data_IF_193579448045
#
_entry.id   IF_193579448045
#
_cell.length_a   1.000
_cell.length_b   1.000
_cell.length_c   1.000
_cell.angle_alpha   90.00
_cell.angle_beta   90.00
_cell.angle_gamma   90.00
#
_symmetry.space_group_name_H-M   'P 1'
#
loop_
_entity.id
_entity.type
_entity.pdbx_description
1 polymer ?
#
# COMPACT_ATOMS: atom_id res chain seq x y z
N UNK A 1 -9.61 -13.00 8.16
CA UNK A 1 -9.65 -12.47 7.00
C UNK A 1 -8.79 -11.74 6.23
N UNK A 2 -8.11 -11.92 5.35
CA UNK A 2 -7.13 -11.22 4.44
C UNK A 2 -7.99 -10.31 3.03
N UNK A 3 -6.96 -9.48 3.24
CA UNK A 3 -7.95 -8.19 2.35
C UNK A 3 -6.80 -8.58 0.75
N UNK A 4 -5.86 -8.29 1.27
CA UNK A 4 -4.79 -8.96 -0.07
C UNK A 4 -4.02 -10.20 -0.04
N UNK A 5 -4.11 -11.17 -1.16
CA UNK A 5 -3.24 -12.48 -0.87
C UNK A 5 -2.85 -12.18 -2.03
N UNK A 6 -1.23 -12.82 -2.33
CA UNK A 6 -0.55 -13.13 -3.51
C UNK A 6 0.52 -14.23 -2.78
N UNK A 7 0.16 -15.29 -4.21
CA UNK A 7 0.95 -16.67 -4.08
C UNK A 7 1.46 -16.94 -5.25
N UNK A 8 3.02 -16.89 -5.36
CA UNK A 8 3.88 -16.86 -6.13
C UNK A 8 3.83 -16.13 -7.33
N UNK A 9 3.40 -14.99 -6.91
CA UNK A 9 3.40 -13.85 -7.66
C UNK A 9 3.99 -13.41 -8.47
N UNK A 10 4.47 -12.89 -10.11
CA UNK A 10 5.36 -12.94 -10.77
C UNK A 10 4.73 -12.06 -11.77
N UNK A 11 5.30 -11.62 -12.27
CA UNK A 11 5.32 -10.17 -13.59
C UNK A 11 6.58 -10.17 -14.20
N UNK A 12 6.65 -10.41 -15.46
CA UNK A 12 7.57 -10.21 -16.52
C UNK A 12 7.23 -8.88 -17.59
N UNK A 13 8.05 -8.14 -17.91
CA UNK A 13 7.67 -8.02 -19.16
C UNK A 13 9.21 -7.47 -20.50
N UNK A 14 8.38 -8.21 -20.75
CA UNK A 14 9.68 -7.98 -22.30
C UNK A 14 11.15 -9.04 -21.59
N UNK A 15 10.61 -10.31 -21.26
CA UNK A 15 11.54 -11.32 -20.64
C UNK A 15 12.29 -10.52 -19.00
N UNK A 16 12.01 -9.37 -19.14
CA UNK A 16 12.67 -8.88 -17.51
C UNK A 16 11.41 -8.96 -16.18
N UNK A 17 12.05 -9.43 -15.25
CA UNK A 17 10.82 -9.70 -14.23
C UNK A 17 11.04 -8.65 -13.76
N UNK A 18 9.66 -7.57 -13.64
CA UNK A 18 9.48 -6.58 -12.41
C UNK A 18 8.66 -7.28 -10.83
N UNK A 19 8.41 -8.24 -11.27
CA UNK A 19 8.14 -8.94 -9.63
C UNK A 19 8.58 -10.78 -9.77
N UNK A 20 8.90 -11.19 -8.87
CA UNK A 20 9.51 -13.14 -8.81
C UNK A 20 9.49 -13.18 -7.57
N UNK A 21 8.18 -14.29 -7.72
CA UNK A 21 7.93 -14.99 -6.36
C UNK A 21 7.25 -14.93 -5.29
N UNK A 22 6.59 -13.48 -5.64
CA UNK A 22 6.03 -12.65 -4.23
C UNK A 22 4.81 -13.45 -3.69
N UNK A 23 5.17 -13.18 -2.51
CA UNK A 23 4.03 -14.03 -1.30
C UNK A 23 3.92 -13.33 -0.60
N UNK A 24 2.33 -12.49 -0.06
CA UNK A 24 1.83 -11.55 0.61
C UNK A 24 0.59 -11.73 1.31
N UNK A 25 0.89 -11.49 2.32
CA UNK A 25 -0.71 -11.39 3.02
C UNK A 25 -0.91 -10.52 3.91
N UNK A 26 -2.63 -9.74 3.34
CA UNK A 26 -2.58 -8.63 4.33
C UNK A 26 -3.93 -8.62 4.64
N UNK A 27 -3.79 -8.97 6.23
CA UNK A 27 -5.20 -8.58 7.00
C UNK A 27 -6.32 -7.51 6.46
N UNK A 28 -7.47 -7.90 6.80
CA UNK A 28 -8.53 -6.59 6.45
C UNK A 28 -8.71 -5.57 8.11
N UNK A 29 -9.10 -4.13 7.52
CA UNK A 29 -9.16 -3.12 8.48
C UNK A 29 -7.70 -2.60 8.75
N UNK A 30 -6.29 -3.02 8.10
CA UNK A 30 -4.55 -3.35 8.25
C UNK A 30 -4.41 -2.22 7.56
N UNK A 31 -3.67 -0.77 8.02
CA UNK A 31 -2.88 -0.17 6.74
C UNK A 31 -1.30 -0.70 7.17
N UNK A 32 -1.27 -1.31 5.58
CA UNK A 32 -0.28 -1.95 5.05
C UNK A 32 0.69 -1.09 4.53
N UNK A 33 2.19 -1.16 4.56
CA UNK A 33 3.01 -0.84 3.33
C UNK A 33 4.00 -1.16 2.76
N UNK A 34 3.50 -1.44 1.25
CA UNK A 34 5.25 -2.20 1.14
C UNK A 34 6.17 -0.79 0.25
N UNK A 35 7.24 -1.12 1.01
CA UNK A 35 8.19 0.12 0.57
C UNK A 35 9.38 -0.57 0.11
N UNK A 36 10.38 0.48 -0.75
CA UNK A 36 11.57 -0.28 -1.74
C UNK A 36 11.49 1.11 -2.40
N UNK A 37 12.96 0.88 -3.12
CA UNK A 37 13.77 2.18 -4.23
C UNK A 37 12.61 2.11 -5.49
N UNK A 38 12.77 3.24 -6.07
CA UNK A 38 12.08 3.44 -7.52
C UNK A 38 12.30 2.08 -7.88
N UNK A 39 11.72 1.68 -9.12
CA UNK A 39 11.83 0.40 -10.02
C UNK A 39 11.72 -0.85 -9.28
N UNK A 40 11.89 -0.79 -7.72
CA UNK A 40 11.66 -2.52 -7.59
C UNK A 40 10.31 -3.35 -7.48
N UNK A 41 9.47 -3.03 -8.04
CA UNK A 41 8.52 -3.76 -8.37
C UNK A 41 6.73 -3.17 -8.07
N UNK A 42 7.06 -2.16 -7.04
CA UNK A 42 5.67 -1.54 -6.38
C UNK A 42 4.83 -1.01 -7.36
N UNK A 43 4.51 -0.30 -8.42
CA UNK A 43 3.62 -0.07 -9.29
C UNK A 43 3.10 -1.29 -9.94
N UNK A 44 4.23 -2.31 -10.36
CA UNK A 44 3.17 -3.93 -10.72
C UNK A 44 3.10 -4.26 -10.26
N UNK A 45 2.83 -4.24 -9.07
CA UNK A 45 2.12 -4.50 -7.82
C UNK A 45 0.87 -4.08 -7.85
N UNK A 46 0.83 -2.86 -7.24
CA UNK A 46 -0.55 -2.32 -7.52
C UNK A 46 -1.42 -2.26 -8.77
N UNK A 47 -0.66 -2.46 -10.00
CA UNK A 47 -1.70 -2.72 -11.22
C UNK A 47 -1.95 -4.43 -11.51
N UNK A 48 -1.10 -5.36 -10.70
CA UNK A 48 -1.77 -7.15 -10.88
C UNK A 48 -2.92 -6.77 -9.77
N UNK A 49 -3.23 -5.73 -7.99
CA UNK A 49 -4.02 -5.91 -7.32
C UNK A 49 -5.27 -5.33 -7.61
N UNK A 50 -5.03 -4.15 -8.52
CA UNK A 50 -6.11 -3.67 -8.84
C UNK A 50 -6.73 -4.27 -10.35
N UNK A 51 -6.14 -4.86 -10.97
CA UNK A 51 -6.45 -6.19 -12.43
C UNK A 51 -6.45 -5.33 -13.51
N UNK A 52 -5.08 -3.82 -13.07
CA UNK A 52 -5.02 -3.49 -14.37
C UNK A 52 -3.71 -4.15 -15.16
N UNK A 53 -3.51 -4.93 -14.64
CA UNK A 53 -2.55 -6.05 -15.50
C UNK A 53 -2.22 -7.57 -15.21
N UNK A 54 -2.67 -8.50 -15.66
CA UNK A 54 -2.40 -9.99 -15.26
C UNK A 54 -1.27 -10.46 -15.13
N UNK A 55 -1.16 -11.43 -14.21
CA UNK A 55 0.54 -11.68 -13.61
C UNK A 55 0.93 -12.97 -15.20
N UNK A 56 1.81 -12.91 -14.94
CA UNK A 56 3.23 -14.20 -15.81
C UNK A 56 2.67 -15.15 -15.41
N UNK A 57 2.79 -15.30 -13.72
CA UNK A 57 2.39 -16.69 -13.11
C UNK A 57 2.22 -16.48 -12.01
N UNK A 58 1.41 -17.38 -11.27
CA UNK A 58 1.32 -17.37 -9.36
C UNK A 58 -0.55 -16.71 -9.58
N UNK A 59 -0.47 -15.87 -8.40
CA UNK A 59 -2.21 -15.53 -8.36
C UNK A 59 -2.49 -14.40 -7.22
N UNK A 60 -2.77 -13.91 -8.00
CA UNK A 60 -3.65 -12.99 -6.12
C UNK A 60 -4.99 -12.24 -6.06
N UNK A 61 -5.29 -12.40 -4.77
CA UNK A 61 -6.77 -11.90 -4.85
C UNK A 61 -6.82 -10.52 -3.89
N UNK A 62 -8.13 -9.87 -3.89
CA UNK A 62 -8.31 -8.46 -2.89
C UNK A 62 -9.87 -9.19 -2.63
N UNK A 63 -9.84 -9.03 -1.08
CA UNK A 63 -11.33 -9.33 -0.35
C UNK A 63 -11.66 -10.95 -0.83
N UNK A 64 -10.77 -11.56 -1.35
CA UNK A 64 -11.56 -13.09 -2.26
C UNK A 64 -11.87 -13.00 -3.39
N UNK A 65 -11.74 -11.83 -4.28
CA UNK A 65 -11.94 -11.31 -5.63
C UNK A 65 -10.54 -11.27 -6.45
N UNK A 66 -10.94 -12.27 -7.60
CA UNK A 66 -9.16 -12.33 -8.09
C UNK A 66 -9.39 -10.78 -9.55
N UNK A 67 -8.47 -9.97 -9.19
CA UNK A 67 -8.17 -8.94 -9.89
C UNK A 67 -8.25 -9.21 -11.53
N UNK A 68 -8.35 -10.40 -12.37
CA UNK A 68 -7.69 -10.70 -13.40
C UNK A 68 -9.04 -11.66 -14.37
N UNK A 69 -9.90 -11.76 -13.41
CA UNK A 69 -11.48 -12.83 -13.54
C UNK A 69 -12.33 -12.13 -12.95
N UNK A 70 -12.50 -10.97 -11.76
CA UNK A 70 -13.93 -10.22 -11.47
C UNK A 70 -13.14 -9.21 -11.44
N UNK A 71 -12.77 -8.22 -12.45
CA UNK A 71 -12.63 -6.70 -12.04
C UNK A 71 -13.77 -5.49 -12.21
N UNK A 72 -14.79 -6.34 -12.62
CA UNK A 72 -16.18 -5.24 -12.23
C UNK A 72 -16.20 -5.09 -10.66
N UNK A 73 -16.39 -6.15 -10.44
CA UNK A 73 -16.83 -6.73 -8.79
C UNK A 73 -15.66 -6.01 -7.49
N UNK A 74 -14.37 -6.03 -8.33
CA UNK A 74 -13.15 -5.76 -7.67
C UNK A 74 -13.14 -3.92 -7.44
N UNK A 75 -13.34 -3.76 -8.00
CA UNK A 75 -13.24 -2.04 -8.62
C UNK A 75 -15.01 -1.33 -8.08
N UNK A 76 -15.73 -2.42 -7.75
CA UNK A 76 -17.04 -1.78 -6.78
C UNK A 76 -16.35 -1.90 -5.27
N UNK A 77 -15.68 -2.42 -4.76
CA UNK A 77 -15.43 -2.07 -3.23
C UNK A 77 -13.60 -1.59 -3.25
N UNK A 78 -12.90 -1.86 -4.12
CA UNK A 78 -11.65 -1.27 -4.06
C UNK A 78 -11.48 -0.02 -5.06
N UNK A 79 -11.02 1.01 -4.15
CA UNK A 79 -10.21 2.46 -4.29
C UNK A 79 -8.51 2.19 -4.95
N UNK A 80 -8.72 2.66 -6.10
CA UNK A 80 -7.18 2.91 -6.83
C UNK A 80 -7.08 4.07 -6.79
N UNK A 81 -5.72 4.70 -6.24
CA UNK A 81 -4.73 5.89 -6.71
C UNK A 81 -3.73 5.35 -6.89
N UNK A 82 -3.17 5.80 -8.66
CA UNK A 82 -1.72 5.52 -9.43
C UNK A 82 -1.56 6.78 -9.29
N UNK A 83 0.39 6.71 -9.95
CA UNK A 83 1.22 7.90 -10.07
C UNK A 83 0.49 9.06 -10.67
N UNK A 84 -0.16 8.66 -12.03
CA UNK A 84 -1.58 9.34 -12.61
C UNK A 84 -2.85 9.74 -11.72
N UNK A 85 -3.23 10.96 -11.64
CA UNK A 85 -4.37 11.09 -11.27
C UNK A 85 -5.56 10.85 -11.98
N UNK A 86 -5.47 10.51 -13.31
CA UNK A 86 -6.95 9.92 -13.98
C UNK A 86 -8.21 10.43 -13.29
N UNK A 87 -7.94 11.90 -13.93
CA UNK A 87 -9.00 12.99 -13.82
C UNK A 87 -8.95 13.59 -15.03
N UNK A 88 -10.42 13.77 -15.55
CA UNK A 88 -10.41 14.65 -16.79
C UNK A 88 -10.30 16.13 -16.56
N UNK A 89 -9.37 16.81 -17.30
CA UNK A 89 -8.52 18.00 -17.00
C UNK A 89 -9.52 18.60 -17.87
N UNK A 90 -10.56 19.18 -18.73
CA UNK A 90 -11.40 19.90 -18.92
C UNK A 90 -12.50 19.93 -17.75
N UNK A 91 -12.73 19.04 -17.55
CA UNK A 91 -13.93 18.77 -15.88
C UNK A 91 -13.65 19.90 -14.68
N UNK A 92 -14.33 20.64 -13.89
CA UNK A 92 -14.11 21.04 -12.52
C UNK A 92 -13.76 19.59 -11.78
N UNK A 93 -13.17 20.22 -10.93
CA UNK A 93 -12.98 18.89 -9.35
C UNK A 93 -14.02 18.14 -8.90
N UNK A 94 -15.09 19.26 -8.95
CA UNK A 94 -16.60 18.53 -8.20
C UNK A 94 -17.13 17.99 -9.17
N UNK A 95 -17.20 18.10 -10.47
CA UNK A 95 -17.65 17.93 -12.14
C UNK A 95 -16.89 15.94 -11.86
N UNK A 96 -16.28 16.26 -11.82
CA UNK A 96 -14.79 15.04 -11.63
C UNK A 96 -15.21 13.64 -10.62
N UNK A 97 -15.33 14.44 -9.41
CA UNK A 97 -16.10 13.56 -8.28
C UNK A 97 -17.52 12.70 -8.51
N UNK A 98 -18.30 13.82 -8.72
CA UNK A 98 -19.78 13.55 -9.04
C UNK A 98 -20.11 12.57 -10.49
N UNK A 99 -19.12 12.82 -11.35
CA UNK A 99 -18.87 11.83 -12.57
C UNK A 99 -18.56 10.19 -11.99
N UNK A 100 -17.15 10.27 -11.11
CA UNK A 100 -17.19 8.90 -10.93
C UNK A 100 -17.78 8.26 -9.65
N UNK A 101 -18.74 9.21 -8.93
CA UNK A 101 -19.73 8.42 -8.08
C UNK A 101 -20.90 8.17 -8.73
N UNK A 102 -21.19 8.72 -9.97
CA UNK A 102 -21.99 7.72 -10.50
C UNK A 102 -21.98 6.55 -11.20
N UNK A 103 -20.45 7.07 -11.65
CA UNK A 103 -20.00 5.32 -12.29
C UNK A 103 -20.20 4.20 -11.17
N UNK A 104 -20.37 4.45 -10.19
CA UNK A 104 -20.42 3.86 -8.92
C UNK A 104 -21.91 3.28 -8.26
N UNK A 105 -22.47 4.52 -8.69
CA UNK A 105 -24.16 4.36 -8.27
C UNK A 105 -24.68 5.24 -7.12
N UNK A 106 -24.02 6.05 -6.69
CA UNK A 106 -24.27 7.07 -5.45
C UNK A 106 -25.10 8.11 -6.80
N UNK A 107 -26.34 8.29 -5.66
CA UNK A 107 -27.11 9.40 -5.94
C UNK A 107 -26.34 10.85 -5.79
N UNK A 108 -27.36 11.66 -5.99
CA UNK A 108 -26.70 13.26 -6.49
C UNK A 108 -26.15 13.79 -4.99
N UNK A 109 -27.03 12.97 -3.90
CA UNK A 109 -27.06 14.24 -2.27
C UNK A 109 -25.97 12.93 -1.77
N UNK A 110 -25.55 12.11 -1.45
CA UNK A 110 -24.61 10.93 -1.41
C UNK A 110 -23.29 11.60 -2.14
N UNK A 111 -23.19 11.85 -2.97
CA UNK A 111 -22.37 12.43 -4.02
C UNK A 111 -21.85 13.34 -3.52
N UNK A 112 -22.65 14.65 -3.14
CA UNK A 112 -22.27 16.43 -2.56
C UNK A 112 -22.08 15.85 -1.45
N UNK A 113 -22.63 15.28 -0.59
CA UNK A 113 -22.13 14.89 0.98
C UNK A 113 -20.35 14.35 0.89
N UNK A 114 -20.26 13.39 0.43
CA UNK A 114 -19.14 13.05 0.48
C UNK A 114 -17.47 13.56 -0.19
N UNK A 115 -18.57 14.18 -1.49
CA UNK A 115 -17.39 14.75 -2.34
C UNK A 115 -17.25 16.04 -1.01
N UNK A 116 -17.82 16.91 -0.83
CA UNK A 116 -17.69 17.94 0.09
C UNK A 116 -16.88 17.54 1.19
N UNK A 117 -17.11 16.54 2.12
CA UNK A 117 -16.31 16.16 3.44
C UNK A 117 -14.98 15.52 2.44
N UNK A 118 -14.69 14.73 1.84
CA UNK A 118 -13.53 14.57 1.18
C UNK A 118 -12.66 15.82 0.74
N UNK A 119 -13.30 16.86 0.21
CA UNK A 119 -12.90 17.73 -0.32
C UNK A 119 -12.28 18.58 1.08
N UNK A 120 -12.90 18.79 1.86
CA UNK A 120 -12.58 20.00 3.31
C UNK A 120 -11.77 18.90 3.48
N UNK A 121 -11.68 17.67 3.93
CA UNK A 121 -10.15 16.70 4.65
C UNK A 121 -8.79 16.94 3.63
N UNK A 122 -9.11 17.00 2.34
CA UNK A 122 -8.05 16.97 1.79
C UNK A 122 -7.40 18.70 1.74
N UNK A 123 -8.24 19.59 1.83
CA UNK A 123 -8.08 20.79 2.25
C UNK A 123 -7.67 21.38 0.68
N UNK A 124 -9.00 21.48 -0.38
CA UNK A 124 -8.97 21.46 -1.34
C UNK A 124 -10.21 22.05 -2.03
N UNK A 125 -11.23 22.21 -1.04
CA UNK A 125 -12.47 22.57 -1.11
C UNK A 125 -12.46 23.89 -2.03
N UNK A 126 -11.65 25.13 -1.83
CA UNK A 126 -11.54 26.45 -2.61
C UNK A 126 -11.19 25.84 -3.61
N UNK A 127 -10.43 24.85 -4.51
CA UNK A 127 -10.93 24.72 -5.84
C UNK A 127 -11.64 23.81 -6.29
N UNK A 128 -13.06 23.46 -6.10
CA UNK A 128 -13.61 22.43 -6.46
C UNK A 128 -14.40 23.03 -7.53
N UNK A 129 -14.46 24.15 -7.91
CA UNK A 129 -15.27 24.68 -9.14
C UNK A 129 -13.84 25.20 -10.58
N UNK A 130 -12.68 24.89 -10.16
CA UNK A 130 -11.68 25.14 -11.07
C UNK A 130 -11.82 23.58 -12.12
N UNK A 131 -11.11 24.25 -13.25
CA UNK A 131 -11.37 22.86 -14.30
C UNK A 131 -10.01 22.34 -13.77
N UNK A 132 -9.46 21.03 -14.05
CA UNK A 132 -8.68 19.99 -13.01
C UNK A 132 -6.98 20.65 -13.70
N UNK A 133 -7.07 21.28 -14.97
CA UNK A 133 -5.84 21.63 -16.00
C UNK A 133 -5.24 22.77 -15.42
N UNK A 134 -6.00 23.84 -14.15
CA UNK A 134 -5.60 24.89 -13.62
C UNK A 134 -5.25 24.90 -12.28
N UNK A 135 -5.43 23.50 -11.78
CA UNK A 135 -4.71 22.93 -10.44
C UNK A 135 -3.49 22.74 -10.06
N UNK A 136 -2.86 23.22 -9.01
CA UNK A 136 -1.48 22.77 -9.14
C UNK A 136 -1.44 20.66 -9.12
N UNK A 137 -0.09 20.39 -9.36
CA UNK A 137 -0.45 19.09 -9.06
C UNK A 137 -0.05 18.57 -7.74
N UNK A 138 0.04 19.05 -6.52
CA UNK A 138 -0.51 18.76 -5.06
C UNK A 138 -2.07 18.39 -5.17
N UNK A 139 -2.80 19.44 -5.48
CA UNK A 139 -4.26 19.73 -5.50
C UNK A 139 -4.80 18.38 -5.93
N UNK A 140 -4.18 18.22 -7.34
CA UNK A 140 -4.50 17.16 -8.46
C UNK A 140 -4.16 15.84 -7.75
N UNK A 141 -3.29 15.46 -7.63
CA UNK A 141 -3.01 14.15 -6.23
C UNK A 141 -3.90 13.78 -5.27
N UNK A 142 -4.16 14.81 -4.43
CA UNK A 142 -5.13 14.85 -3.45
C UNK A 142 -6.63 14.58 -3.96
N UNK A 143 -7.07 15.33 -5.20
CA UNK A 143 -8.45 15.00 -5.69
C UNK A 143 -8.55 13.51 -6.36
N UNK A 144 -7.01 13.29 -6.49
CA UNK A 144 -7.29 11.54 -6.91
C UNK A 144 -7.65 10.74 -5.92
N UNK A 145 -6.95 10.92 -5.05
CA UNK A 145 -7.61 10.46 -3.33
C UNK A 145 -8.87 10.50 -2.89
N UNK A 146 -9.85 11.67 -3.11
CA UNK A 146 -10.79 11.99 -3.26
C UNK A 146 -11.83 10.87 -3.88
N UNK A 147 -11.03 10.93 -5.34
CA UNK A 147 -12.16 10.28 -6.30
C UNK A 147 -12.12 8.66 -5.99
N UNK A 148 -11.17 8.16 -5.44
CA UNK A 148 -10.77 6.59 -5.35
C UNK A 148 -11.31 6.52 -3.57
N UNK A 149 -11.72 7.30 -2.96
CA UNK A 149 -12.56 7.36 -1.97
C UNK A 149 -14.22 7.35 -2.36
N UNK A 150 -14.54 7.92 -3.66
CA UNK A 150 -15.87 8.21 -3.60
C UNK A 150 -17.17 7.39 -2.82
N UNK A 151 -16.44 6.24 -3.19
CA UNK A 151 -17.74 5.09 -2.89
C UNK A 151 -17.45 4.29 -1.80
N UNK A 152 -16.81 4.76 -1.43
CA UNK A 152 -16.55 4.60 0.23
C UNK A 152 -15.96 2.91 0.05
N UNK A 153 -14.83 2.40 -0.30
CA UNK A 153 -14.42 1.15 -0.68
C UNK A 153 -13.87 0.53 0.61
N UNK A 154 -13.64 -0.70 0.88
CA UNK A 154 -13.04 -1.33 1.63
C UNK A 154 -11.94 -1.93 1.78
N UNK A 155 -10.94 -1.70 0.43
CA UNK A 155 -10.00 -1.48 0.17
C UNK A 155 -9.41 -0.23 -0.71
N UNK A 156 -8.49 0.11 -0.33
CA UNK A 156 -7.68 1.49 -0.75
C UNK A 156 -6.40 0.90 -1.05
N UNK A 157 -6.16 0.23 -2.64
CA UNK A 157 -4.52 0.48 -3.17
C UNK A 157 -4.27 1.87 -3.40
N UNK A 158 -2.73 1.93 -2.77
CA UNK A 158 -1.99 3.51 -3.31
C UNK A 158 -1.09 3.69 -3.99
N UNK A 159 -0.56 3.58 -4.74
CA UNK A 159 1.31 4.39 -5.42
C UNK A 159 1.71 5.00 -5.41
N UNK A 160 2.11 5.64 -4.31
CA UNK A 160 2.80 7.08 -3.67
C UNK A 160 4.65 6.92 -4.21
N UNK A 161 4.64 5.79 -5.73
CA UNK A 161 6.27 5.58 -5.81
C UNK A 161 6.95 6.85 -6.62
N UNK A 162 5.92 7.99 -6.82
CA UNK A 162 6.61 8.80 -7.28
C UNK A 162 7.24 9.90 -5.67
N UNK A 163 6.95 9.91 -4.61
CA UNK A 163 7.00 9.96 -3.09
C UNK A 163 7.24 11.61 -3.16
N UNK A 164 6.38 12.87 -4.04
CA UNK A 164 6.39 13.80 -4.26
C UNK A 164 5.22 14.76 -3.86
N UNK A 165 5.11 14.35 -2.68
CA UNK A 165 3.72 15.00 -1.85
C UNK A 165 5.16 16.41 -1.10
N UNK A 166 4.94 17.32 -1.17
CA UNK A 166 5.44 18.70 -0.34
C UNK A 166 4.54 18.13 1.14
N UNK A 167 5.51 18.75 1.94
CA UNK A 167 4.88 18.65 3.67
C UNK A 167 3.22 18.73 3.82
N UNK A 168 3.02 19.91 3.58
CA UNK A 168 1.52 20.58 3.52
C UNK A 168 0.42 18.94 3.03
N UNK A 169 0.74 18.74 1.82
CA UNK A 169 0.17 17.88 1.03
C UNK A 169 -0.08 16.71 1.72
N UNK A 170 1.06 16.14 2.25
CA UNK A 170 1.36 15.05 3.10
C UNK A 170 0.62 14.76 4.48
N UNK A 171 0.61 15.98 4.90
CA UNK A 171 -0.64 15.57 5.94
C UNK A 171 -1.44 15.64 6.01
N UNK A 172 -2.73 16.48 5.40
CA UNK A 172 -3.58 16.14 4.81
C UNK A 172 -4.00 14.94 4.54
N UNK A 173 -3.08 14.36 3.35
CA UNK A 173 -3.50 13.33 2.67
C UNK A 173 -3.03 12.46 4.15
N UNK A 174 -2.58 11.71 4.77
CA UNK A 174 -2.15 11.50 6.19
C UNK A 174 -3.04 11.55 7.08
N UNK A 175 -3.85 12.09 7.46
CA UNK A 175 -4.60 12.88 8.18
C UNK A 175 -5.98 12.10 7.43
N UNK A 176 -6.35 12.10 6.60
CA UNK A 176 -7.75 11.71 6.07
C UNK A 176 -7.70 10.21 5.33
N UNK A 177 -5.74 9.33 5.28
CA UNK A 177 -5.88 8.11 5.29
C UNK A 177 -5.72 7.30 6.75
N UNK A 178 -5.54 8.06 7.80
CA UNK A 178 -5.48 7.86 9.21
C UNK A 178 -7.03 7.65 9.56
N UNK A 179 -8.32 8.87 9.14
CA UNK A 179 -9.12 8.66 9.54
C UNK A 179 -10.23 7.51 8.74
N UNK A 180 -9.85 7.21 7.38
CA UNK A 180 -10.39 5.84 6.73
C UNK A 180 -10.38 4.98 6.62
N UNK A 181 -9.34 4.46 7.78
CA UNK A 181 -8.67 3.33 8.30
C UNK A 181 -8.97 3.28 9.49
N UNK A 182 -9.09 4.42 10.80
CA UNK A 182 -9.17 4.02 11.56
C UNK A 182 -10.84 3.82 12.12
N UNK A 183 -11.90 4.61 10.65
CA UNK A 183 -13.39 5.04 11.65
C UNK A 183 -14.16 4.42 10.44
N UNK A 184 -13.73 4.32 9.31
CA UNK A 184 -14.31 3.54 7.91
C UNK A 184 -14.14 2.44 7.81
N UNK A 185 -13.20 2.23 8.51
CA UNK A 185 -12.53 0.33 8.50
C UNK A 185 -12.08 -0.06 7.42
N UNK A 186 -11.35 0.97 6.18
CA UNK A 186 -10.19 0.58 5.00
C UNK A 186 -9.29 -0.09 5.21
N UNK A 187 -9.09 -0.98 4.62
CA UNK A 187 -7.98 -1.87 4.40
C UNK A 187 -7.07 -0.66 3.58
N UNK A 188 -5.63 -0.16 4.02
CA UNK A 188 -4.96 0.49 3.18
C UNK A 188 -3.85 -0.24 2.72
N UNK A 189 -3.99 -0.30 1.57
CA UNK A 189 -2.43 -1.19 0.96
C UNK A 189 -1.50 -0.07 -0.14
N UNK A 190 -0.64 0.57 0.98
CA UNK A 190 0.51 1.60 0.45
C UNK A 190 1.46 0.89 0.02
N UNK A 191 1.91 1.36 -1.70
CA UNK A 191 3.29 1.37 -2.14
C UNK A 191 4.08 2.66 -1.65
N UNK A 192 5.31 2.48 -1.24
CA UNK A 192 5.47 3.80 -1.46
C UNK A 192 7.28 3.88 -1.19
N UNK A 193 7.96 4.84 -1.82
CA UNK A 193 9.61 4.72 -1.80
C UNK A 193 9.51 5.75 -0.46
N UNK A 194 9.09 6.55 0.05
CA UNK A 194 8.79 7.67 0.99
C UNK A 194 8.83 6.67 2.38
N UNK A 195 9.56 6.26 3.23
CA UNK A 195 9.72 5.18 3.99
C UNK A 195 9.45 6.15 5.65
N UNK A 196 9.29 7.80 5.31
CA UNK A 196 9.39 8.00 6.86
C UNK A 196 7.70 7.95 6.50
N UNK A 197 6.70 8.84 5.33
CA UNK A 197 5.51 8.53 5.30
C UNK A 197 4.44 6.91 5.62
N UNK A 198 5.09 5.88 5.13
CA UNK A 198 4.99 4.82 5.66
C UNK A 198 4.82 4.38 6.85
N UNK A 199 6.06 4.97 7.56
CA UNK A 199 6.32 4.58 9.18
C UNK A 199 5.24 5.48 9.65
N UNK A 200 5.14 6.77 9.36
CA UNK A 200 4.00 7.27 10.44
C UNK A 200 2.25 6.79 10.05
N UNK A 201 1.91 6.16 8.83
CA UNK A 201 1.05 5.68 8.73
C UNK A 201 0.76 4.23 8.47
N UNK A 202 1.63 3.40 8.70
CA UNK A 202 1.10 2.27 8.16
C UNK A 202 1.98 1.40 9.91
N UNK A 203 1.61 0.17 10.05
CA UNK A 203 2.40 -0.66 10.92
C UNK A 203 3.00 -1.68 10.83
N UNK A 204 2.33 -2.54 9.78
CA UNK A 204 3.43 -3.61 9.32
C UNK A 204 3.98 -3.15 7.72
N UNK A 205 5.42 -3.84 7.58
CA UNK A 205 5.36 -3.52 6.18
C UNK A 205 5.86 -4.92 5.41
N UNK A 206 6.25 -4.07 4.38
CA UNK A 206 6.92 -5.65 3.35
C UNK A 206 8.03 -4.59 2.83
N UNK A 207 9.69 -5.39 2.57
CA UNK A 207 10.66 -4.91 2.03
C UNK A 207 10.75 -5.21 1.06
N UNK A 208 10.49 -4.52 -0.19
CA UNK A 208 10.55 -4.68 -1.88
C UNK A 208 11.60 -4.50 -2.42
N UNK A 209 12.60 -5.24 -3.17
CA UNK A 209 13.92 -5.17 -3.86
C UNK A 209 13.65 -5.54 -4.90
N UNK A 210 13.95 -5.18 -5.95
CA UNK A 210 14.25 -5.83 -7.61
C UNK A 210 12.96 -6.94 -7.56
N UNK A 211 11.62 -6.68 -7.45
CA UNK A 211 10.97 -7.69 -7.60
C UNK A 211 10.79 -8.68 -6.67
N UNK A 212 11.45 -9.12 -5.65
CA UNK A 212 11.73 -9.80 -4.37
C UNK A 212 10.76 -9.15 -3.11
N UNK A 213 10.68 -9.85 -2.37
CA UNK A 213 10.25 -9.40 -0.95
C UNK A 213 11.30 -9.83 -0.30
N UNK A 214 11.60 -9.02 0.22
CA UNK A 214 13.03 -9.52 1.17
C UNK A 214 12.28 -9.76 2.80
N UNK A 215 11.78 -9.12 3.10
CA UNK A 215 10.85 -9.04 4.42
C UNK A 215 9.80 -8.75 4.75
N UNK A 216 9.11 -9.33 5.47
CA UNK A 216 7.77 -8.56 6.04
C UNK A 216 7.79 -8.58 7.41
N UNK A 217 6.74 -7.93 8.15
CA UNK A 217 6.93 -7.61 9.66
C UNK A 217 6.11 -6.26 10.02
N UNK A 218 5.96 -5.91 11.37
CA UNK A 218 6.14 -4.46 12.11
C UNK A 218 7.67 -4.34 12.35
N UNK A 219 7.67 -2.81 12.91
CA UNK A 219 9.09 -2.02 12.45
C UNK A 219 9.86 -2.97 13.31
N UNK A 220 9.65 -3.61 14.69
CA UNK A 220 10.78 -4.52 15.60
C UNK A 220 10.55 -5.55 15.17
N UNK A 221 9.86 -6.15 14.56
CA UNK A 221 10.19 -7.77 13.47
C UNK A 221 11.40 -7.62 12.60
N UNK A 222 10.77 -6.64 11.47
CA UNK A 222 11.69 -6.04 11.04
C UNK A 222 13.15 -5.32 11.18
N UNK A 223 12.95 -4.70 12.27
CA UNK A 223 14.69 -4.42 13.07
C UNK A 223 15.64 -5.84 13.57
N UNK A 224 14.68 -6.18 14.21
CA UNK A 224 15.31 -7.57 14.57
C UNK A 224 15.85 -8.92 13.52
N UNK A 225 15.18 -8.75 12.73
CA UNK A 225 15.57 -9.33 11.65
C UNK A 225 17.02 -8.86 10.61
N UNK A 226 16.58 -7.48 10.58
CA UNK A 226 18.06 -6.93 10.20
C UNK A 226 19.22 -6.72 10.92
N UNK A 227 19.15 -7.06 12.62
CA UNK A 227 20.06 -7.11 13.07
C UNK A 227 20.71 -5.33 13.60
N UNK A 228 19.63 -4.61 13.38
CA UNK A 228 19.75 -3.04 13.65
C UNK A 228 19.61 -3.15 15.42
N UNK A 229 20.36 -2.08 16.25
CA UNK A 229 20.51 -2.08 17.45
C UNK A 229 19.07 -0.60 17.88
N UNK A 230 19.38 -0.70 18.84
CA UNK A 230 18.85 0.95 19.51
C UNK A 230 20.10 1.62 19.68
N UNK A 231 19.48 3.15 19.38
CA UNK A 231 20.84 4.04 19.91
C UNK A 231 20.94 4.53 21.23
N UNK A 232 21.24 4.19 22.14
CA UNK A 232 20.88 4.99 23.68
C UNK A 232 22.12 6.54 23.18
N UNK A 233 21.40 7.57 23.52
CA UNK A 233 21.56 9.19 23.51
C UNK A 233 22.25 9.52 24.61
N UNK A 234 23.21 10.04 25.31
CA UNK A 234 23.50 10.75 26.62
C UNK A 234 23.74 12.37 26.54
N UNK A 235 23.23 13.02 27.09
CA UNK A 235 23.94 14.11 27.32
C UNK A 235 24.76 14.43 28.33
N UNK A 236 25.85 14.49 28.65
CA UNK A 236 26.13 15.43 29.93
C UNK A 236 27.04 16.57 30.08
N UNK A 237 27.11 17.38 31.06
CA UNK A 237 27.84 17.99 32.24
C UNK A 237 28.85 18.62 31.72
N UNK A 238 29.42 19.86 31.08
CA UNK A 238 31.34 19.56 31.30
C UNK A 238 31.62 19.01 32.38
N UNK A 239 33.16 18.40 31.83
CA UNK A 239 33.84 18.04 32.96
C UNK A 239 33.32 16.22 33.77
N UNK A 240 32.21 15.83 33.03
CA UNK A 240 31.76 14.77 33.17
C UNK A 240 32.64 13.64 32.36
N UNK A 241 33.23 12.33 32.98
CA UNK A 241 33.11 11.38 32.30
C UNK A 241 33.22 10.89 30.95
N UNK A 242 34.10 10.75 30.11
CA UNK A 242 33.32 10.12 28.76
C UNK A 242 32.65 8.59 29.20
N UNK A 243 31.44 8.49 28.94
CA UNK A 243 30.92 6.98 28.78
C UNK A 243 31.58 6.17 27.83
N UNK A 244 32.01 4.99 28.82
CA UNK A 244 33.05 3.72 27.62
C UNK A 244 32.39 3.43 27.07
N UNK A 245 32.05 2.73 25.67
CA UNK A 245 31.90 2.48 24.35
C UNK A 245 31.13 3.56 23.68
N UNK A 246 31.19 4.59 24.06
CA UNK A 246 30.27 5.70 23.08
C UNK A 246 31.36 6.85 22.44
N UNK A 247 30.44 6.97 21.81
CA UNK A 247 31.14 7.83 20.41
C UNK A 247 30.64 9.39 20.92
N UNK A 248 31.31 10.13 20.72
CA UNK A 248 30.29 12.01 20.47
C UNK A 248 29.78 12.07 19.44
N UNK A 249 28.87 12.59 19.31
CA UNK A 249 27.96 13.17 18.12
C UNK A 249 26.92 14.21 18.44
N UNK A 250 27.12 15.23 17.93
CA UNK A 250 25.78 16.19 17.85
C UNK A 250 25.61 16.63 19.02
N UNK A 251 26.15 16.85 20.26
CA UNK A 251 26.11 17.21 21.39
C UNK A 251 25.53 15.97 22.20
N UNK A 252 25.58 14.81 22.01
CA UNK A 252 25.28 13.60 22.29
C UNK A 252 26.09 12.55 22.13
N UNK A 253 26.72 11.60 23.56
CA UNK A 253 26.95 10.24 23.83
C UNK A 253 26.59 9.19 23.35
N UNK A 254 26.79 8.95 22.32
CA UNK A 254 25.75 7.98 21.55
C UNK A 254 26.93 6.63 21.54
N UNK A 255 25.99 5.31 21.86
CA UNK A 255 26.10 4.64 21.44
C UNK A 255 24.78 3.15 21.07
N UNK A 256 25.40 2.35 19.89
CA UNK A 256 24.27 0.98 19.65
C UNK A 256 24.08 -0.29 20.80
N UNK A 257 22.67 -0.36 21.07
CA UNK A 257 22.69 -1.36 21.96
C UNK A 257 21.84 -1.82 21.42
N UNK A 258 21.66 -3.58 21.94
CA UNK A 258 20.87 -4.45 21.15
C UNK A 258 19.28 -4.47 21.74
N UNK A 259 19.42 -4.06 23.39
CA UNK A 259 18.14 -4.01 23.85
C UNK A 259 17.60 -3.16 24.47
N UNK A 260 16.68 -2.11 24.72
CA UNK A 260 15.91 -1.20 25.34
C UNK A 260 16.32 -1.14 27.17
N UNK A 261 15.97 -2.10 27.32
CA UNK A 261 16.73 -2.89 29.03
C UNK A 261 18.17 -2.31 29.69
N UNK A 262 18.91 -2.17 28.39
CA UNK A 262 20.14 -2.09 28.57
C UNK A 262 20.66 -0.25 29.50
N UNK A 263 19.34 0.44 28.60
CA UNK A 263 19.21 1.57 28.99
C UNK A 263 19.43 2.34 30.45
N UNK A 264 18.37 1.38 31.49
CA UNK A 264 19.08 1.70 32.89
C UNK A 264 20.02 1.19 33.30
N UNK A 265 21.08 0.17 32.85
CA UNK A 265 22.31 0.12 33.29
C UNK A 265 22.91 1.04 32.80
N UNK A 266 23.08 1.48 31.67
CA UNK A 266 23.73 2.43 31.11
C UNK A 266 23.77 4.13 31.67
N UNK A 267 22.67 4.00 32.19
CA UNK A 267 22.46 5.40 33.14
C UNK A 267 23.06 5.45 34.39
N UNK A 268 22.65 4.28 35.42
CA UNK A 268 23.07 4.06 36.60
C UNK A 268 24.69 3.95 36.45
N UNK A 269 25.52 3.56 35.44
CA UNK A 269 27.06 3.04 35.56
C UNK A 269 27.13 4.81 35.06
N UNK A 270 26.88 5.40 34.24
CA UNK A 270 27.22 6.89 34.04
C UNK A 270 27.13 7.65 35.15
N UNK A 271 25.80 7.93 35.85
CA UNK A 271 25.77 8.46 37.14
C UNK A 271 26.85 7.78 38.36
N UNK A 272 26.93 6.94 38.69
CA UNK A 272 28.21 5.74 39.42
C UNK A 272 29.60 6.45 39.26
N UNK A 273 29.64 6.63 38.00
CA UNK A 273 31.13 7.25 37.76
C UNK A 273 31.20 8.63 37.89
N UNK A 274 30.06 9.15 38.30
CA UNK A 274 30.31 11.24 38.56
C UNK A 274 30.17 11.51 37.57
N UNK A 275 29.44 11.55 36.59
CA UNK A 275 28.67 12.02 35.27
C UNK A 275 27.29 13.11 35.83
N UNK A 276 27.05 14.17 35.79
CA UNK A 276 25.77 15.03 35.49
C UNK A 276 25.00 14.77 33.82
N UNK A 277 24.26 13.97 34.25
CA UNK A 277 23.35 13.52 33.40
C UNK A 277 21.91 14.61 33.19
N UNK A 278 22.11 15.01 31.96
CA UNK A 278 21.48 16.22 31.24
C UNK A 278 20.03 15.49 30.89
N UNK A 279 20.30 14.86 29.97
CA UNK A 279 19.41 13.96 29.19
C UNK A 279 19.89 12.77 28.89
N UNK A 280 18.65 11.71 28.66
CA UNK A 280 19.40 10.50 28.40
C UNK A 280 18.06 9.63 27.32
N UNK A 281 18.32 9.45 25.94
CA UNK A 281 16.89 9.33 25.08
C UNK A 281 17.45 7.84 24.55
N UNK A 282 16.51 6.94 24.58
CA UNK A 282 16.74 5.56 23.33
C UNK A 282 15.85 6.25 21.52
N UNK A 283 16.71 6.20 20.60
CA UNK A 283 16.15 6.28 19.54
C UNK A 283 16.30 4.95 18.88
N UNK A 284 15.05 4.98 18.08
CA UNK A 284 14.15 3.72 17.61
C UNK A 284 14.98 4.01 15.99
N UNK A 285 15.97 2.74 15.92
CA UNK A 285 15.87 3.13 14.55
C UNK A 285 14.74 3.00 12.98
N UNK A 286 15.01 4.37 12.65
CA UNK A 286 13.70 4.29 11.76
C UNK A 286 13.33 3.29 10.30
N UNK A 287 12.32 3.61 9.85
CA UNK A 287 12.21 2.50 9.17
C UNK A 287 13.12 2.27 8.08
N UNK A 288 13.96 3.44 7.42
CA UNK A 288 14.58 4.21 6.26
C UNK A 288 16.24 2.98 6.46
N UNK A 289 16.81 3.29 7.62
CA UNK A 289 17.76 2.41 8.76
C UNK A 289 17.75 1.02 8.61
N UNK A 290 16.36 0.50 8.34
CA UNK A 290 16.01 -0.95 8.69
C UNK A 290 16.20 -1.37 7.59
N UNK A 291 15.80 -0.57 6.33
CA UNK A 291 15.77 -0.66 5.03
C UNK A 291 17.07 -1.00 4.60
N UNK A 292 17.86 0.02 4.86
CA UNK A 292 19.54 0.27 4.61
C UNK A 292 19.99 -0.61 4.93
N UNK A 293 19.97 -1.72 5.88
CA UNK A 293 20.42 -3.04 6.49
C UNK A 293 19.78 -4.07 6.54
N UNK A 294 18.88 -4.31 5.91
CA UNK A 294 18.37 -5.29 4.74
C UNK A 294 18.94 -5.49 3.50
N UNK A 295 19.07 -4.21 2.92
CA UNK A 295 19.44 -4.07 1.85
C UNK A 295 21.42 -4.90 2.14
N UNK A 296 22.02 -4.42 2.56
CA UNK A 296 23.54 -4.59 3.33
C UNK A 296 23.59 -6.13 3.63
N UNK A 297 22.64 -6.52 4.68
CA UNK A 297 22.93 -8.04 5.44
C UNK A 297 21.97 -8.93 4.87
N UNK A 298 21.50 -8.33 4.57
CA UNK A 298 20.39 -9.47 3.50
C UNK A 298 20.48 -10.56 2.26
N UNK A 299 22.32 -10.96 2.50
CA UNK A 299 22.88 -12.08 2.13
C UNK A 299 22.96 -12.70 3.12
N UNK A 300 23.25 -12.53 4.20
CA UNK A 300 23.52 -13.70 5.35
C UNK A 300 22.51 -13.89 5.80
N UNK A 301 20.62 -13.96 5.92
CA UNK A 301 19.93 -14.76 7.28
C UNK A 301 18.89 -15.42 6.22
N UNK A 302 18.90 -14.97 4.90
CA UNK A 302 17.80 -16.14 3.72
C UNK A 302 17.61 -17.61 4.33
N UNK A 303 18.58 -17.74 5.00
CA UNK A 303 18.66 -19.64 5.26
C UNK A 303 18.34 -19.95 6.46
N UNK A 304 17.46 -19.28 7.56
CA UNK A 304 17.54 -19.51 9.10
C UNK A 304 16.28 -19.16 9.70
N UNK A 305 15.46 -18.34 8.99
CA UNK A 305 14.46 -17.79 9.28
C UNK A 305 12.97 -18.34 8.57
N UNK A 306 13.00 -20.05 8.91
CA UNK A 306 11.90 -20.48 8.64
C UNK A 306 11.33 -20.64 9.86
N UNK A 307 10.75 -19.97 10.62
CA UNK A 307 9.91 -19.71 11.95
C UNK A 307 8.59 -19.24 11.70
N UNK A 308 8.05 -20.88 11.96
CA UNK A 308 6.09 -20.48 11.73
C UNK A 308 5.57 -19.11 10.71
N UNK A 309 5.87 -19.37 9.56
CA UNK A 309 4.82 -19.22 8.83
C UNK A 309 3.99 -20.68 9.35
N UNK A 310 2.73 -20.29 9.11
CA UNK A 310 1.65 -21.64 9.04
C UNK A 310 1.70 -21.99 7.97
N UNK A 311 1.98 -22.89 7.61
CA UNK A 311 2.23 -24.11 6.20
C UNK A 311 1.02 -23.84 5.64
N UNK A 312 1.48 -23.02 4.34
CA UNK A 312 0.21 -22.70 3.62
C UNK A 312 -0.32 -24.00 2.75
N UNK A 313 -0.85 -24.68 2.92
CA UNK A 313 -1.12 -25.73 2.35
C UNK A 313 -0.28 -26.00 1.05
N UNK A 314 0.23 -26.81 0.33
CA UNK A 314 0.91 -27.07 -1.32
C UNK A 314 0.07 -28.17 -1.81
N UNK A 315 -1.04 -28.12 -1.02
CA UNK A 315 -1.70 -29.35 -1.83
C UNK A 315 -2.82 -29.26 -2.98
N UNK A 316 -2.89 -27.65 -3.70
CA UNK A 316 -3.73 -27.44 -4.49
C UNK A 316 -5.08 -27.08 -3.89
N UNK A 317 -5.32 -27.27 -2.55
CA UNK A 317 -7.10 -27.82 -2.31
C UNK A 317 -7.30 -26.37 -1.52
N UNK A 318 -6.79 -25.36 -1.94
CA UNK A 318 -7.41 -23.74 -1.29
C UNK A 318 -8.39 -23.28 -2.05
N UNK A 319 -8.53 -24.00 -3.36
CA UNK A 319 -9.93 -23.50 -4.63
C UNK A 319 -10.94 -24.55 -4.84
N UNK A 320 -11.85 -24.83 -4.45
CA UNK A 320 -12.68 -25.39 -5.03
C UNK A 320 -13.86 -24.30 -4.97
N UNK A 321 -14.24 -24.60 -6.19
CA UNK A 321 -15.43 -23.41 -6.80
C UNK A 321 -16.42 -23.86 -5.94
N UNK A 322 -17.17 -22.89 -4.75
CA UNK A 322 -18.24 -23.36 -4.34
C UNK A 322 -19.74 -23.85 -5.66
N UNK A 323 -19.64 -24.78 -4.98
CA UNK A 323 -20.92 -25.02 -6.11
C UNK A 323 -22.14 -24.45 -5.39
N UNK A 324 -22.29 -22.63 -5.57
CA UNK A 324 -23.47 -22.40 -5.56
C UNK A 324 -23.81 -21.67 -6.85
N UNK A 325 -24.42 -22.33 -7.45
CA UNK A 325 -25.38 -22.20 -8.98
C UNK A 325 -26.18 -20.56 -8.45
N UNK A 326 -25.75 -19.60 -9.05
CA UNK A 326 -26.96 -18.41 -8.39
C UNK A 326 -28.21 -18.37 -8.71
N UNK A 327 -29.04 -18.73 -7.69
CA UNK A 327 -29.99 -19.12 -7.35
C UNK A 327 -30.64 -17.81 -8.70
N UNK A 328 -31.70 -18.22 -9.76
CA UNK A 328 -32.22 -17.42 -10.62
C UNK A 328 -33.89 -16.54 -9.87
N UNK A 329 -33.30 -15.15 -9.81
CA UNK A 329 -34.13 -14.49 -9.83
C UNK A 329 -35.63 -14.80 -10.13
N UNK A 330 -36.71 -14.91 -9.39
CA UNK A 330 -38.07 -15.38 -9.81
C UNK A 330 -38.61 -14.03 -10.72
N UNK A 331 -38.45 -14.33 -12.25
CA UNK A 331 -39.56 -13.18 -13.03
C UNK A 331 -39.35 -12.97 -14.21
N UNK A 332 -37.88 -13.80 -14.46
CA UNK A 332 -37.41 -13.32 -16.33
C UNK A 332 -37.68 -14.49 -17.16
N UNK A 333 -39.16 -15.03 -17.83
CA UNK A 333 -39.12 -15.41 -18.91
C UNK A 333 -38.10 -15.51 -20.50
N UNK A 334 -37.46 -16.75 -20.59
CA UNK A 334 -36.46 -16.25 -21.97
C UNK A 334 -37.31 -15.61 -22.84
N UNK A 335 -37.05 -15.01 -24.08
CA UNK A 335 -37.66 -14.30 -24.74
C UNK A 335 -37.35 -15.27 -25.89
N UNK A 336 -38.44 -15.47 -26.91
CA UNK A 336 -38.59 -16.42 -27.80
C UNK A 336 -38.00 -16.28 -29.21
N UNK A 337 -37.50 -17.17 -29.87
CA UNK A 337 -36.42 -17.63 -30.85
C UNK A 337 -37.16 -16.72 -31.73
N UNK A 338 -36.23 -15.81 -32.70
CA UNK A 338 -37.13 -15.07 -34.13
C UNK A 338 -37.29 -15.98 -35.34
N UNK A 339 -38.29 -15.55 -35.94
CA UNK A 339 -38.33 -16.77 -37.29
C UNK A 339 -37.59 -16.47 -37.91
N UNK A 340 -36.99 -18.06 -38.58
CA UNK A 340 -36.04 -18.01 -39.45
C UNK A 340 -35.95 -17.09 -40.74
N UNK A 341 -34.87 -16.78 -41.35
CA UNK A 341 -34.44 -15.89 -42.51
C UNK A 341 -33.52 -17.51 -43.34
N UNK A 342 -33.96 -17.72 -44.37
CA UNK A 342 -33.82 -18.85 -45.33
C UNK A 342 -32.86 -18.61 -45.42
N UNK A 343 -31.78 -20.08 -45.97
CA UNK A 343 -30.52 -20.13 -46.47
C UNK A 343 -30.48 -19.34 -48.34
N UNK A 344 -29.57 -19.30 -48.52
CA UNK A 344 -29.46 -19.02 -49.93
C UNK A 344 -29.22 -20.02 -50.63
N UNK A 345 -29.43 -20.36 -51.88
CA UNK A 345 -29.77 -21.55 -53.02
C UNK A 345 -27.99 -21.31 -53.77
N UNK A 346 -27.41 -22.17 -53.86
CA UNK A 346 -26.09 -22.29 -54.83
C UNK A 346 -27.17 -21.99 -55.82
N UNK A 347 -26.54 -21.29 -56.92
CA UNK A 347 -26.03 -21.14 -57.89
C UNK A 347 -25.09 -21.04 -59.01
N UNK A 348 -24.74 -22.28 -59.81
CA UNK A 348 -23.61 -22.39 -60.46
C UNK A 348 -23.81 -21.56 -62.23
N UNK A 349 -22.47 -21.02 -62.35
CA UNK A 349 -22.35 -21.13 -63.49
C UNK A 349 -21.97 -19.34 -64.47
N UNK A 350 -20.99 -19.25 -65.22
CA UNK A 350 -20.73 -19.27 -66.26
C UNK A 350 -20.23 -17.49 -66.71
N UNK A 351 -19.39 -17.07 -67.17
CA UNK A 351 -18.22 -16.57 -68.33
C UNK A 351 -19.27 -15.15 -68.53
N UNK A 352 -18.25 -14.47 -68.51
CA UNK A 352 -17.98 -13.27 -69.73
C UNK A 352 -16.71 -12.60 -68.72
#
# INVERSE_FOLDING_TARGET
>A
MDAVVAYDLTKEYEGQAALSGLNLQVPQGEAFACVGERGCGKTTLVRLLSGLCRPSSGECTVLGLSPSHEPQRLHSVAGTVLDSAHLYTGMTLYENLHFFAGLHGLDDNDALERSSFLLHKLDIWEGRDLPVEKLSTGVVRRASLARALMHSPKVLLVDDSAGGLDQETAQATRELLTYVAAEEGVTLFLCSSNMHFAQLLCRNFAILRQGVLLARGDLESLRTGAGVGYRACLRLGEGSPAPAGFHWNDGFWEREIESQEDMPKIISRAVGAGARLYEARLDRPTLKEIYAAWLEGGRRKVKESHGTADEIPTDGSFWQPGEDEPAALPGEEPPEPAPGQGAPEEGAGEEV
#
